data_IF_610544179145
#
_entry.id   IF_610544179145
#
_cell.length_a   1.000
_cell.length_b   1.000
_cell.length_c   1.000
_cell.angle_alpha   90.00
_cell.angle_beta   90.00
_cell.angle_gamma   90.00
#
_symmetry.space_group_name_H-M   'P 1'
#
loop_
_entity.id
_entity.type
_entity.pdbx_description
1 polymer ?
#
# COMPACT_ATOMS: atom_id res chain seq x y z
N UNK A 1 -7.02 -4.06 28.19
CA UNK A 1 -7.24 -4.44 27.25
C UNK A 1 -6.58 -3.55 26.40
N UNK A 2 -5.24 -4.42 25.47
CA UNK A 2 -4.49 -3.64 24.50
C UNK A 2 -5.54 -3.75 23.37
N UNK A 3 -5.85 -3.01 22.62
CA UNK A 3 -6.33 -2.36 21.01
C UNK A 3 -5.46 -3.18 20.39
N UNK A 4 -6.22 -3.82 19.64
CA UNK A 4 -5.87 -4.50 18.30
C UNK A 4 -6.40 -4.02 17.06
N UNK A 5 -5.85 -4.16 16.00
CA UNK A 5 -6.15 -3.68 14.39
C UNK A 5 -7.63 -4.83 13.88
N UNK A 6 -8.29 -3.56 13.79
CA UNK A 6 -9.52 -4.04 12.66
C UNK A 6 -8.90 -5.22 11.32
N UNK A 7 -9.33 -5.98 11.44
CA UNK A 7 -9.01 -7.33 10.20
C UNK A 7 -10.46 -7.59 9.61
N UNK A 8 -9.76 -7.44 8.52
CA UNK A 8 -11.28 -7.95 7.15
C UNK A 8 -10.70 -9.04 6.09
N UNK A 9 -11.44 -9.84 6.63
CA UNK A 9 -11.23 -10.82 5.83
C UNK A 9 -11.91 -11.10 3.90
N UNK A 10 -11.20 -11.91 3.62
CA UNK A 10 -11.65 -12.50 2.30
C UNK A 10 -13.56 -12.43 2.17
N UNK A 11 -13.70 -13.13 3.15
CA UNK A 11 -15.49 -13.73 2.97
C UNK A 11 -16.23 -12.28 3.58
N UNK A 12 -15.41 -11.17 4.03
CA UNK A 12 -16.27 -10.16 4.45
C UNK A 12 -16.19 -9.06 3.74
N UNK A 13 -15.12 -9.25 2.57
CA UNK A 13 -15.19 -7.88 1.63
C UNK A 13 -16.24 -8.09 0.32
N UNK A 14 -16.81 -6.93 0.64
CA UNK A 14 -18.09 -6.75 -0.48
C UNK A 14 -18.15 -5.36 -1.24
N UNK A 15 -17.80 -5.96 -2.33
CA UNK A 15 -17.55 -4.84 -3.64
C UNK A 15 -18.62 -3.97 -3.54
N UNK A 16 -19.86 -4.84 -3.79
CA UNK A 16 -21.32 -3.30 -3.85
C UNK A 16 -21.26 -2.51 -3.32
N UNK A 17 -21.40 -2.97 -1.78
CA UNK A 17 -21.28 -2.03 -0.11
C UNK A 17 -20.02 -0.95 -0.94
N UNK A 18 -18.59 -1.36 -1.35
CA UNK A 18 -17.86 -0.47 -1.36
C UNK A 18 -17.84 0.78 -2.53
N UNK A 19 -18.36 -0.13 -3.61
CA UNK A 19 -18.74 0.97 -4.58
C UNK A 19 -20.41 1.72 -4.29
N UNK A 20 -21.06 1.66 -2.83
CA UNK A 20 -22.31 2.01 -2.87
C UNK A 20 -21.70 3.24 -1.49
N UNK A 21 -21.17 2.64 -0.89
CA UNK A 21 -20.10 3.77 0.17
C UNK A 21 -19.57 5.01 -0.59
N UNK A 22 -18.86 4.86 -1.79
CA UNK A 22 -17.39 5.41 -1.94
C UNK A 22 -18.43 6.59 -2.84
N UNK A 23 -19.60 6.91 -2.70
CA UNK A 23 -19.95 8.37 -3.65
C UNK A 23 -19.55 9.60 -3.51
N UNK A 24 -18.88 10.29 -2.65
CA UNK A 24 -18.34 11.78 -3.01
C UNK A 24 -16.84 11.71 -2.43
N UNK A 25 -16.75 10.64 -1.92
CA UNK A 25 -15.18 10.91 -1.27
C UNK A 25 -14.56 10.07 -2.16
N UNK A 26 -13.23 11.40 -2.51
CA UNK A 26 -12.48 10.87 -3.52
C UNK A 26 -10.88 10.17 -3.49
N UNK A 27 -10.86 9.43 -4.33
CA UNK A 27 -9.51 8.34 -4.05
C UNK A 27 -8.71 8.78 -4.97
N UNK A 28 -7.37 8.73 -4.68
CA UNK A 28 -5.79 8.42 -5.55
C UNK A 28 -5.54 7.37 -5.41
N UNK A 29 -4.75 6.55 -6.36
CA UNK A 29 -4.06 5.69 -6.23
C UNK A 29 -2.33 6.25 -6.94
N UNK A 30 -1.82 5.43 -5.53
CA UNK A 30 -0.29 6.61 -5.83
C UNK A 30 0.47 4.75 -6.07
N UNK A 31 1.61 4.96 -7.00
CA UNK A 31 1.91 3.87 -6.96
C UNK A 31 4.02 4.35 -7.13
N UNK A 32 4.61 4.06 -6.22
CA UNK A 32 5.97 4.41 -6.49
C UNK A 32 6.69 3.50 -7.32
N UNK A 33 7.31 4.05 -7.98
CA UNK A 33 7.96 2.93 -8.93
C UNK A 33 9.40 3.28 -9.78
N UNK A 34 10.48 2.61 -9.27
CA UNK A 34 11.56 2.49 -9.66
C UNK A 34 12.41 1.31 -10.92
N UNK A 35 12.47 1.23 -12.21
CA UNK A 35 13.06 0.23 -12.57
C UNK A 35 11.87 -0.55 -12.80
N UNK A 36 10.30 -0.96 -12.82
CA UNK A 36 9.45 -1.63 -13.08
C UNK A 36 8.61 -1.41 -14.46
N UNK A 37 9.02 -1.20 -15.72
CA UNK A 37 8.28 -1.19 -17.09
C UNK A 37 7.98 -2.74 -17.31
N UNK A 38 8.57 -3.98 -17.21
CA UNK A 38 7.72 -5.26 -16.81
C UNK A 38 6.84 -5.07 -16.30
N UNK A 39 6.25 -4.52 -15.30
CA UNK A 39 5.10 -4.75 -14.40
C UNK A 39 4.60 -4.32 -13.95
N UNK A 40 4.66 -2.75 -14.46
CA UNK A 40 3.47 -1.60 -13.49
C UNK A 40 2.75 -1.64 -14.71
N UNK A 41 2.77 -1.94 -16.30
CA UNK A 41 1.54 -1.80 -17.02
C UNK A 41 0.50 -2.62 -16.49
N UNK A 42 0.64 -4.16 -16.36
CA UNK A 42 -0.37 -4.79 -15.85
C UNK A 42 -0.70 -4.43 -14.50
N UNK A 43 0.16 -3.85 -13.45
CA UNK A 43 -0.49 -3.64 -12.39
C UNK A 43 -1.50 -2.45 -12.21
N UNK A 44 -1.08 -1.47 -13.40
CA UNK A 44 -2.00 -0.26 -13.59
C UNK A 44 -3.35 -0.94 -14.57
N UNK A 45 -3.50 -1.67 -15.22
CA UNK A 45 -4.72 -2.65 -16.03
C UNK A 45 -5.48 -3.20 -14.55
N UNK A 46 -4.82 -3.64 -14.14
CA UNK A 46 -5.59 -4.53 -12.64
C UNK A 46 -6.51 -3.63 -11.73
N UNK A 47 -5.67 -2.42 -11.51
CA UNK A 47 -6.53 -1.82 -10.38
C UNK A 47 -7.26 -0.58 -11.37
N UNK A 48 -7.27 -0.04 -11.84
CA UNK A 48 -7.99 0.92 -13.35
C UNK A 48 -9.57 -0.23 -13.64
N UNK A 49 -9.61 -1.21 -13.39
CA UNK A 49 -10.97 -1.90 -14.12
C UNK A 49 -12.16 -1.69 -13.31
N UNK A 50 -12.42 -1.22 -12.27
CA UNK A 50 -13.32 -0.85 -11.60
C UNK A 50 -13.61 0.73 -12.10
N UNK A 51 -14.31 1.42 -13.33
CA UNK A 51 -14.54 2.20 -13.80
C UNK A 51 -14.96 3.36 -12.70
N UNK A 52 -14.62 4.56 -12.54
CA UNK A 52 -14.49 5.77 -11.57
C UNK A 52 -15.04 5.22 -9.96
N UNK A 53 -14.20 4.56 -9.86
CA UNK A 53 -13.82 3.91 -8.24
C UNK A 53 -12.64 5.07 -8.00
N UNK A 54 -11.54 5.16 -9.16
CA UNK A 54 -10.04 5.83 -8.49
C UNK A 54 -10.59 7.21 -9.42
N UNK A 55 -10.26 8.30 -8.80
CA UNK A 55 -10.36 9.48 -8.97
C UNK A 55 -9.19 10.37 -9.65
N UNK A 56 -7.76 9.91 -8.92
CA UNK A 56 -6.35 10.12 -9.66
C UNK A 56 -5.53 8.88 -9.34
N UNK A 57 -5.01 8.66 -10.68
CA UNK A 57 -4.19 7.44 -11.12
C UNK A 57 -2.58 8.24 -11.05
N UNK A 58 -1.62 7.77 -10.04
CA UNK A 58 -0.28 8.45 -9.99
C UNK A 58 0.56 7.60 -9.44
N UNK A 59 1.83 7.40 -10.97
CA UNK A 59 2.83 7.18 -11.06
C UNK A 59 3.90 7.73 -10.36
N UNK A 60 4.93 7.57 -8.97
CA UNK A 60 5.99 8.36 -8.93
C UNK A 60 7.17 7.93 -9.45
N UNK A 61 7.85 8.24 -10.62
CA UNK A 61 9.04 7.46 -11.40
C UNK A 61 10.17 7.72 -10.39
N UNK A 62 10.61 7.04 -9.68
CA UNK A 62 12.13 7.36 -8.87
C UNK A 62 13.28 6.59 -9.54
N UNK A 63 13.73 8.07 -10.63
CA UNK A 63 15.05 8.14 -11.45
C UNK A 63 14.87 6.21 -11.86
N UNK A 64 13.88 6.04 -12.26
CA UNK A 64 14.28 5.35 -13.58
C UNK A 64 15.15 5.46 -14.80
N UNK A 65 15.62 4.58 -14.87
CA UNK A 65 16.79 4.39 -15.88
C UNK A 65 16.33 3.48 -17.40
N UNK A 66 14.84 2.54 -17.12
CA UNK A 66 14.12 1.71 -18.03
C UNK A 66 12.81 2.79 -18.73
N UNK A 67 12.26 2.00 -19.20
CA UNK A 67 10.95 2.99 -19.81
C UNK A 67 9.47 2.85 -18.53
N UNK A 68 10.06 2.63 -17.72
CA UNK A 68 9.01 2.48 -16.35
C UNK A 68 7.72 3.82 -16.54
N UNK A 69 8.41 5.32 -16.36
CA UNK A 69 7.47 6.71 -16.88
C UNK A 69 6.31 6.32 -18.03
N UNK A 70 7.42 5.97 -19.28
CA UNK A 70 6.63 5.65 -20.83
C UNK A 70 5.39 5.15 -20.99
N UNK A 71 5.59 3.87 -19.68
CA UNK A 71 4.68 2.35 -19.99
C UNK A 71 3.49 2.96 -19.01
N UNK A 72 4.00 3.57 -17.58
CA UNK A 72 3.09 4.65 -17.10
C UNK A 72 1.47 5.24 -17.43
N UNK A 73 2.69 5.71 -18.32
CA UNK A 73 1.51 7.25 -19.06
C UNK A 73 0.95 6.64 -20.03
N UNK A 74 1.30 5.44 -21.39
CA UNK A 74 0.46 4.74 -22.18
C UNK A 74 -1.02 3.89 -21.00
N UNK A 75 -0.62 3.56 -19.96
CA UNK A 75 -1.49 3.08 -19.31
C UNK A 75 -2.68 3.69 -18.53
N UNK A 76 -2.38 5.16 -18.78
CA UNK A 76 -3.00 6.19 -18.21
C UNK A 76 -2.87 6.79 -16.83
N UNK A 77 -1.80 6.68 -16.43
CA UNK A 77 -1.38 7.63 -14.86
C UNK A 77 -0.80 8.83 -15.43
N UNK A 78 -1.03 9.19 -14.64
CA UNK A 78 -0.07 10.74 -14.21
C UNK A 78 1.30 10.66 -13.92
N UNK A 79 2.26 10.03 -14.78
CA UNK A 79 3.83 10.66 -14.29
C UNK A 79 4.01 11.86 -13.50
N UNK A 80 4.86 11.31 -12.59
CA UNK A 80 5.26 12.65 -11.37
C UNK A 80 6.73 11.95 -11.44
N UNK A 81 7.97 12.52 -11.93
CA UNK A 81 9.22 12.42 -11.73
C UNK A 81 9.87 12.99 -10.44
N UNK A 82 10.44 11.58 -9.68
CA UNK A 82 11.02 12.49 -8.20
C UNK A 82 11.96 13.39 -8.64
N UNK A 83 12.03 14.11 -8.22
CA UNK A 83 13.23 15.40 -7.57
C UNK A 83 13.98 14.78 -6.26
N UNK A 84 14.92 15.10 -6.83
CA UNK A 84 15.93 15.14 -5.05
C UNK A 84 16.30 13.87 -4.68
N UNK A 85 16.36 13.38 -3.40
CA UNK A 85 16.64 12.39 -2.88
C UNK A 85 15.77 11.12 -3.52
N UNK A 86 16.67 10.10 -3.83
CA UNK A 86 15.73 8.60 -4.22
C UNK A 86 15.01 8.02 -3.21
N UNK A 87 13.89 7.11 -3.14
CA UNK A 87 13.75 6.52 -2.04
C UNK A 87 12.01 6.44 -1.69
N UNK A 88 11.59 5.02 -1.32
CA UNK A 88 10.51 4.56 -1.28
C UNK A 88 9.45 5.69 -0.33
N UNK A 89 9.95 6.04 0.66
CA UNK A 89 8.37 7.32 1.81
C UNK A 89 9.15 8.46 0.61
N UNK A 90 9.88 8.98 -0.20
CA UNK A 90 10.06 10.46 -0.75
C UNK A 90 9.16 10.24 -2.12
N UNK A 91 9.25 8.27 -2.37
CA UNK A 91 8.38 9.08 -3.63
C UNK A 91 6.60 9.09 -3.35
N UNK A 92 6.60 8.23 -2.25
CA UNK A 92 5.11 8.51 -1.45
C UNK A 92 4.71 9.57 -1.01
N UNK A 93 5.73 10.42 -0.08
CA UNK A 93 5.36 11.97 -0.05
C UNK A 93 5.24 12.78 -1.15
N UNK A 94 6.06 12.57 -2.79
CA UNK A 94 6.06 13.32 -3.80
C UNK A 94 4.80 13.02 -4.23
N UNK A 95 3.92 11.69 -4.17
CA UNK A 95 2.38 11.78 -4.57
C UNK A 95 1.71 11.78 -3.58
N UNK A 96 1.53 12.09 -2.18
CA UNK A 96 0.56 12.77 -1.61
C UNK A 96 0.67 13.97 -1.90
N UNK A 97 1.82 14.72 -2.53
CA UNK A 97 1.65 16.40 -2.72
C UNK A 97 1.17 16.61 -3.87
N UNK A 98 1.32 15.23 -4.93
CA UNK A 98 0.99 15.68 -6.31
C UNK A 98 -0.76 15.49 -6.81
N UNK A 99 -1.00 14.85 -5.57
CA UNK A 99 -3.16 14.45 -5.66
C UNK A 99 -3.40 15.51 -4.70
N UNK A 100 -5.07 15.62 -4.54
CA UNK A 100 -5.89 16.22 -3.62
C UNK A 100 -6.65 15.32 -2.84
N UNK A 101 -6.70 13.66 -3.39
CA UNK A 101 -8.54 12.97 -3.30
C UNK A 101 -8.21 13.11 -1.49
N UNK A 102 -9.07 12.33 -0.83
CA UNK A 102 -9.39 12.33 0.61
C UNK A 102 -8.96 10.88 1.09
N UNK A 103 -9.21 10.48 0.12
CA UNK A 103 -8.66 8.97 0.26
C UNK A 103 -7.64 8.69 -0.45
N UNK A 104 -6.41 7.68 0.34
CA UNK A 104 -5.17 7.26 -0.46
C UNK A 104 -4.56 6.20 -0.59
N UNK A 105 -4.38 5.46 -1.60
CA UNK A 105 -3.61 4.11 -1.63
C UNK A 105 -2.08 3.84 -2.05
N UNK A 106 -1.76 3.10 -1.94
CA UNK A 106 -0.22 2.88 -2.04
C UNK A 106 -0.21 2.28 -2.50
N UNK A 107 0.41 1.27 -3.56
CA UNK A 107 1.05 0.22 -3.73
C UNK A 107 2.55 -0.14 -4.52
N UNK A 108 2.71 -1.53 -4.48
CA UNK A 108 4.08 -1.55 -5.19
C UNK A 108 3.84 -1.79 -6.85
N UNK A 109 4.89 -1.33 -7.54
CA UNK A 109 4.62 -1.58 -9.04
C UNK A 109 5.65 -3.05 -9.49
N UNK A 110 6.29 -3.60 -8.54
CA UNK A 110 6.48 -4.91 -8.87
C UNK A 110 5.18 -6.37 -8.65
N UNK A 111 4.46 -6.29 -8.25
CA UNK A 111 3.53 -7.44 -8.43
C UNK A 111 2.58 -7.77 -9.53
N UNK A 112 3.05 -9.34 -9.77
CA UNK A 112 2.60 -9.90 -11.05
C UNK A 112 1.33 -10.04 -10.76
N UNK A 113 0.73 -10.47 -9.69
CA UNK A 113 -0.30 -10.74 -9.46
C UNK A 113 -1.63 -10.01 -9.70
N UNK A 114 -1.33 -8.69 -9.09
CA UNK A 114 -2.11 -7.75 -8.62
C UNK A 114 -3.65 -8.01 -9.35
N UNK A 115 -4.70 -7.84 -8.36
CA UNK A 115 -6.17 -8.03 -8.80
C UNK A 115 -7.31 -6.85 -8.44
N UNK A 116 -7.77 -7.28 -9.25
CA UNK A 116 -9.28 -5.66 -9.46
C UNK A 116 -9.86 -5.32 -8.13
N UNK A 117 -9.11 -6.37 -6.95
CA UNK A 117 -10.03 -5.83 -5.74
C UNK A 117 -8.95 -5.89 -4.99
N UNK A 118 -7.73 -5.44 -5.28
CA UNK A 118 -6.57 -4.75 -4.19
C UNK A 118 -6.95 -3.30 -3.89
N UNK A 119 -7.63 -2.19 -4.80
CA UNK A 119 -7.86 -0.90 -4.16
C UNK A 119 -9.60 -1.22 -3.39
N UNK A 120 -10.56 -1.53 -3.80
CA UNK A 120 -11.36 -2.12 -3.20
C UNK A 120 -11.32 -2.53 -1.56
N UNK A 121 -10.62 -3.28 -1.51
CA UNK A 121 -10.26 -4.19 -0.26
C UNK A 121 -9.79 -3.19 0.64
N UNK A 122 -8.62 -2.83 0.26
CA UNK A 122 -8.10 -1.71 0.96
C UNK A 122 -8.93 -0.75 1.39
N UNK A 123 -9.61 0.14 0.71
CA UNK A 123 -10.53 1.51 1.02
C UNK A 123 -11.57 1.03 1.77
N UNK A 124 -11.96 -0.46 1.69
CA UNK A 124 -13.30 -1.03 2.80
C UNK A 124 -13.24 -0.40 3.69
N UNK A 125 -12.26 -0.99 4.92
CA UNK A 125 -12.49 -0.44 6.00
C UNK A 125 -12.58 1.67 6.65
N UNK A 126 -11.93 2.25 5.42
CA UNK A 126 -11.94 3.52 5.81
C UNK A 126 -13.29 3.89 5.35
N UNK A 127 -14.23 3.31 4.66
CA UNK A 127 -15.23 3.98 4.38
C UNK A 127 -16.46 3.14 5.44
N UNK A 128 -16.09 2.59 5.92
CA UNK A 128 -17.16 1.93 6.96
C UNK A 128 -17.09 1.96 8.19
N UNK A 129 -15.96 2.65 8.65
CA UNK A 129 -15.37 2.89 10.17
C UNK A 129 -14.46 4.09 9.80
N UNK A 130 -15.23 5.57 10.81
CA UNK A 130 -14.50 6.74 10.62
C UNK A 130 -13.09 6.58 11.71
N UNK A 131 -13.12 5.52 12.80
CA UNK A 131 -12.14 5.69 13.29
C UNK A 131 -10.87 4.95 12.67
N UNK A 132 -11.20 4.49 11.65
CA UNK A 132 -9.89 3.84 10.99
C UNK A 132 -8.81 4.92 10.23
N UNK A 133 -7.69 5.07 10.69
CA UNK A 133 -7.05 6.20 9.74
C UNK A 133 -6.20 5.15 8.74
N UNK A 134 -5.35 4.26 9.03
CA UNK A 134 -4.89 3.82 8.09
C UNK A 134 -5.20 1.96 7.92
N UNK A 135 -5.18 1.22 6.94
CA UNK A 135 -5.07 0.30 6.25
C UNK A 135 -3.95 -0.70 5.65
N UNK A 136 -3.39 -1.82 6.13
CA UNK A 136 -1.91 -2.13 5.43
C UNK A 136 -2.98 -4.03 4.75
N UNK A 137 -2.46 -3.83 3.62
CA UNK A 137 -2.49 -5.03 3.08
C UNK A 137 -1.70 -6.43 3.69
N UNK A 138 -2.74 -7.52 3.99
CA UNK A 138 -1.76 -8.91 3.99
C UNK A 138 -1.85 -10.16 3.05
N UNK A 139 -0.92 -10.92 3.16
CA UNK A 139 -0.96 -11.30 2.09
C UNK A 139 -0.22 -12.90 2.21
N UNK A 140 -0.56 -13.88 1.74
CA UNK A 140 0.30 -14.98 1.88
C UNK A 140 1.25 -15.05 0.75
N UNK A 141 2.91 -15.59 1.09
CA UNK A 141 3.84 -15.37 0.34
C UNK A 141 4.04 -16.87 0.09
N UNK A 142 4.17 -17.59 -0.74
CA UNK A 142 4.66 -18.32 -1.52
C UNK A 142 6.11 -18.70 -1.42
N UNK A 143 7.04 -19.67 -1.00
CA UNK A 143 8.45 -19.87 -1.21
C UNK A 143 8.72 -20.60 -2.28
N UNK A 144 9.57 -20.58 -3.27
CA UNK A 144 9.40 -21.48 -4.54
C UNK A 144 8.05 -22.82 -4.84
N UNK A 145 8.31 -23.89 -4.30
CA UNK A 145 6.80 -24.98 -4.01
C UNK A 145 6.47 -24.78 -3.18
N UNK A 146 6.45 -23.90 -2.04
CA UNK A 146 5.98 -24.45 -0.64
C UNK A 146 4.78 -22.89 -0.61
N UNK A 147 3.77 -23.35 -0.05
CA UNK A 147 2.86 -22.53 -0.09
C UNK A 147 2.91 -21.19 0.77
N UNK A 148 4.27 -21.37 1.80
CA UNK A 148 4.45 -20.39 2.76
C UNK A 148 5.96 -20.51 2.92
N UNK A 149 6.93 -19.67 3.64
CA UNK A 149 7.86 -19.04 3.75
C UNK A 149 8.62 -17.99 3.07
N UNK A 150 7.94 -17.19 2.30
CA UNK A 150 8.34 -15.78 1.38
C UNK A 150 8.34 -14.71 2.89
N UNK A 151 9.00 -14.07 2.64
CA UNK A 151 8.82 -12.81 4.20
C UNK A 151 9.71 -12.89 5.27
N UNK A 152 10.46 -13.45 4.95
CA UNK A 152 11.61 -14.25 5.93
C UNK A 152 11.85 -12.91 7.41
N UNK A 153 12.24 -11.43 6.44
CA UNK A 153 12.72 -10.53 7.27
C UNK A 153 11.49 -9.88 7.92
N UNK A 154 10.11 -10.13 7.45
CA UNK A 154 8.64 -10.28 8.47
C UNK A 154 8.60 -10.77 9.36
N UNK A 155 8.91 -12.29 9.08
CA UNK A 155 8.49 -12.94 10.21
C UNK A 155 9.55 -13.34 11.14
N UNK A 156 11.19 -12.88 10.77
CA UNK A 156 11.75 -13.19 11.58
C UNK A 156 12.59 -11.83 12.13
N UNK A 157 12.07 -10.61 12.04
CA UNK A 157 12.60 -9.69 12.26
C UNK A 157 11.74 -8.74 12.59
N UNK A 158 10.85 -8.17 11.48
CA UNK A 158 10.16 -6.56 12.18
C UNK A 158 8.86 -7.72 12.92
N UNK A 159 8.23 -8.21 13.17
CA UNK A 159 7.09 -8.57 13.94
C UNK A 159 7.41 -9.05 15.44
N UNK A 160 8.31 -9.84 15.38
CA UNK A 160 8.90 -9.89 16.72
C UNK A 160 9.57 -8.73 17.30
N UNK A 161 10.22 -7.77 16.49
CA UNK A 161 10.45 -6.55 17.32
C UNK A 161 9.30 -5.42 17.65
N UNK A 162 8.43 -5.30 17.05
CA UNK A 162 6.79 -4.76 16.85
C UNK A 162 6.25 -5.59 17.98
N UNK A 163 6.30 -6.81 18.37
CA UNK A 163 5.31 -7.69 19.15
C UNK A 163 6.39 -6.78 21.01
N UNK A 164 7.55 -6.83 20.52
CA UNK A 164 8.28 -6.69 21.48
C UNK A 164 8.32 -5.27 22.12
N UNK A 165 8.56 -4.14 21.72
CA UNK A 165 8.56 -2.91 21.68
C UNK A 165 7.24 -2.32 21.75
N UNK A 166 5.92 -2.74 20.65
CA UNK A 166 5.01 -2.09 20.67
C UNK A 166 3.51 -2.83 20.21
N UNK A 167 3.26 -3.42 21.76
CA UNK A 167 2.22 -4.11 22.16
C UNK A 167 0.89 -3.71 21.12
N UNK A 168 0.22 -4.75 20.63
CA UNK A 168 -0.79 -4.58 19.74
C UNK A 168 0.07 -4.34 18.10
N UNK A 169 0.78 -3.59 17.80
CA UNK A 169 1.03 -3.81 16.19
C UNK A 169 1.81 -5.14 15.85
N UNK A 170 2.00 -5.69 16.74
CA UNK A 170 2.54 -7.42 16.68
C UNK A 170 1.47 -8.07 15.48
N UNK A 171 0.45 -7.88 15.98
CA UNK A 171 -0.88 -8.24 15.70
C UNK A 171 -0.80 -8.00 14.09
N UNK A 172 -0.59 -6.63 13.33
CA UNK A 172 0.37 -6.83 12.28
C UNK A 172 0.47 -8.04 11.29
N UNK A 173 -0.01 -8.94 10.34
CA UNK A 173 0.05 -9.65 9.40
C UNK A 173 1.47 -9.47 8.89
N UNK A 174 1.35 -8.28 8.12
CA UNK A 174 2.27 -7.84 7.26
C UNK A 174 2.76 -6.69 7.12
N UNK A 175 3.62 -5.69 8.46
CA UNK A 175 4.16 -4.21 8.77
C UNK A 175 4.76 -4.21 7.45
N UNK A 176 5.55 -4.95 7.01
CA UNK A 176 6.63 -4.55 5.76
C UNK A 176 5.68 -4.31 4.56
N UNK A 177 4.20 -4.46 4.53
CA UNK A 177 3.37 -4.30 2.88
C UNK A 177 3.56 -2.58 2.01
N UNK A 178 3.77 -2.91 1.46
CA UNK A 178 3.80 -1.67 0.19
C UNK A 178 2.42 -1.40 0.45
N UNK A 179 1.50 -2.01 0.06
CA UNK A 179 -0.14 -2.16 0.02
C UNK A 179 -0.55 -1.55 1.06
N UNK A 180 -1.08 -0.13 1.44
CA UNK A 180 -1.32 0.32 2.36
C UNK A 180 -2.09 1.51 1.51
N UNK A 181 -3.35 1.97 2.85
CA UNK A 181 -4.62 2.95 2.28
C UNK A 181 -4.67 3.43 3.30
N UNK A 182 -5.01 5.20 3.37
CA UNK A 182 -5.48 5.93 4.52
C UNK A 182 -6.32 7.21 4.11
N UNK A 183 -6.62 7.90 5.03
CA UNK A 183 -7.09 9.28 5.08
C UNK A 183 -5.83 10.62 4.50
N UNK A 184 -6.10 11.07 3.52
CA UNK A 184 -5.04 12.06 3.44
C UNK A 184 -4.43 12.98 4.87
N UNK A 185 -5.33 13.57 5.48
CA UNK A 185 -5.34 13.91 6.79
C UNK A 185 -4.12 13.62 7.88
N UNK A 186 -4.40 11.73 7.82
CA UNK A 186 -3.51 11.25 8.64
C UNK A 186 -1.97 11.16 7.76
N UNK A 187 -1.70 11.08 6.48
CA UNK A 187 -0.64 11.05 5.66
C UNK A 187 0.02 12.65 6.76
N UNK A 188 -0.76 13.69 6.04
CA UNK A 188 -0.61 15.07 6.44
C UNK A 188 -0.25 15.63 7.78
N UNK A 189 -0.67 14.72 8.72
CA UNK A 189 -0.15 14.89 10.12
C UNK A 189 0.65 14.30 10.83
N UNK A 190 1.84 13.68 10.06
CA UNK A 190 2.52 12.64 10.59
C UNK A 190 4.11 13.76 9.52
N UNK A 191 5.18 12.69 9.92
CA UNK A 191 6.46 13.10 8.95
C UNK A 191 6.81 11.67 8.34
N UNK A 192 6.14 11.14 7.02
CA UNK A 192 6.91 10.23 6.59
C UNK A 192 8.35 9.99 5.94
N UNK A 193 8.56 9.06 6.65
CA UNK A 193 10.22 8.48 6.66
C UNK A 193 10.73 8.39 4.99
N UNK A 194 11.82 9.21 4.66
CA UNK A 194 11.95 9.02 3.24
C UNK A 194 12.46 7.83 3.22
N UNK A 195 12.83 6.52 3.53
CA UNK A 195 13.56 5.32 2.99
C UNK A 195 12.43 4.09 3.06
N UNK A 196 13.09 3.25 2.91
CA UNK A 196 12.78 1.75 2.77
C UNK A 196 12.03 1.33 4.18
N UNK A 197 12.55 2.52 5.76
CA UNK A 197 11.62 2.28 6.50
C UNK A 197 10.12 3.06 6.72
N UNK A 198 9.85 3.56 5.75
CA UNK A 198 8.80 4.03 5.52
C UNK A 198 7.68 3.46 6.07
N UNK A 199 6.93 2.15 5.79
CA UNK A 199 5.91 0.81 6.40
C UNK A 199 6.24 1.08 7.79
N UNK A 200 7.08 0.86 8.43
CA UNK A 200 7.01 0.28 9.90
C UNK A 200 6.82 1.98 10.74
N UNK A 201 7.30 2.71 10.24
CA UNK A 201 7.19 4.07 10.42
C UNK A 201 6.08 5.01 10.64
N UNK A 202 5.15 4.78 9.15
CA UNK A 202 3.60 4.88 9.37
C UNK A 202 2.76 4.11 10.51
N UNK A 203 3.64 2.97 10.98
CA UNK A 203 2.72 2.04 11.69
C UNK A 203 2.62 2.44 13.23
N UNK A 204 3.59 2.56 13.70
CA UNK A 204 3.99 2.97 14.87
C UNK A 204 4.07 4.63 14.85
N UNK A 205 3.80 6.04 14.17
CA UNK A 205 3.56 6.82 14.34
C UNK A 205 1.87 7.30 14.41
N UNK A 206 0.91 6.79 13.37
CA UNK A 206 -0.05 6.18 13.75
C UNK A 206 -0.29 5.69 14.52
N UNK A 207 0.00 4.63 15.16
CA UNK A 207 -0.68 4.03 16.75
C UNK A 207 -0.25 4.88 17.61
N UNK A 208 0.93 5.92 18.17
CA UNK A 208 1.13 7.02 18.89
C UNK A 208 -0.11 8.01 18.70
N UNK A 209 0.04 8.26 17.61
CA UNK A 209 -0.93 9.53 17.33
C UNK A 209 -2.28 9.42 17.61
N UNK A 210 -2.94 8.25 17.05
CA UNK A 210 -4.51 7.97 16.99
C UNK A 210 -4.86 6.88 18.21
N UNK A 211 -4.40 5.91 17.81
CA UNK A 211 -4.17 4.64 18.71
C UNK A 211 -4.13 3.70 17.52
N UNK A 212 -3.65 2.03 18.23
CA UNK A 212 -3.86 0.50 17.31
C UNK A 212 -5.19 0.68 16.84
N UNK A 213 -6.16 0.70 17.72
CA UNK A 213 -7.37 0.56 17.17
C UNK A 213 -8.07 1.47 15.90
N UNK A 214 -6.69 2.41 15.28
CA UNK A 214 -6.83 3.46 14.43
C UNK A 214 -6.40 2.67 13.19
N UNK A 215 -5.83 1.39 13.21
CA UNK A 215 -5.47 0.61 12.62
C UNK A 215 -5.97 -0.30 11.98
N UNK A 216 -6.29 -0.85 10.23
CA UNK A 216 -6.74 -1.96 10.01
C UNK A 216 -6.01 -2.61 8.82
N UNK A 217 -6.30 -4.27 8.75
CA UNK A 217 -5.54 -4.68 8.05
C UNK A 217 -6.08 -5.31 7.15
N UNK A 218 -6.24 -5.88 5.73
CA UNK A 218 -7.06 -6.61 4.90
C UNK A 218 -6.32 -7.05 4.15
N UNK A 219 -7.00 -8.65 4.21
CA UNK A 219 -6.65 -10.05 3.04
C UNK A 219 -6.68 -9.80 1.35
N UNK A 220 -5.34 -9.76 1.00
CA UNK A 220 -5.21 -9.30 -0.27
C UNK A 220 -4.97 -11.04 -1.05
N UNK A 221 -4.77 -11.83 -0.45
CA UNK A 221 -5.01 -13.31 -0.83
C UNK A 221 -2.95 -13.62 -0.96
N UNK A 222 -3.04 -14.00 -2.25
CA UNK A 222 -1.62 -14.57 -2.62
C UNK A 222 -0.50 -13.55 -3.02
N UNK A 223 -0.10 -13.44 -2.71
CA UNK A 223 1.21 -12.33 -3.55
C UNK A 223 2.33 -12.70 -4.01
N UNK A 224 2.52 -12.79 -5.91
CA UNK A 224 3.84 -12.69 -6.43
C UNK A 224 4.44 -12.00 -6.51
N UNK A 225 5.69 -11.28 -6.51
CA UNK A 225 6.61 -10.50 -7.35
C UNK A 225 7.76 -10.82 -7.74
N UNK A 226 7.60 -9.31 -8.31
CA UNK A 226 8.97 -9.60 -9.44
C UNK A 226 10.41 -9.99 -8.39
N UNK A 227 10.81 -11.33 -8.07
CA UNK A 227 12.59 -11.87 -7.24
C UNK A 227 13.72 -10.82 -8.21
N UNK A 228 13.82 -9.60 -7.34
CA UNK A 228 15.51 -9.49 -8.25
C UNK A 228 16.44 -9.54 -7.64
N UNK A 229 17.55 -9.91 -8.68
CA UNK A 229 19.23 -10.60 -7.92
C UNK A 229 19.50 -10.01 -6.85
N UNK A 230 20.55 -10.23 -6.05
CA UNK A 230 20.86 -9.61 -5.47
C UNK A 230 21.63 -8.21 -5.46
N UNK A 231 22.43 -8.56 -7.26
CA UNK A 231 23.40 -7.49 -7.31
C UNK A 231 21.93 -5.68 -7.76
N UNK A 232 20.85 -6.30 -7.91
CA UNK A 232 19.89 -5.08 -8.54
C UNK A 232 19.18 -4.72 -6.97
N UNK A 233 20.03 -5.22 -5.89
CA UNK A 233 19.54 -4.66 -4.41
C UNK A 233 19.87 -3.35 -3.99
#
# INVERSE_FOLDING_TARGET
MHDVPWTLTREQFNLEAVLGLKTQTTLAVIVPAKNEASTIGAVLDAISTHAGLIDELVVVNDHSSDDTGVVADHHGARVVNLSGTSGKGAAMSAGLRATSSELLVFLDADVINTTTEYVPRLIQPLLEKEEVQLVKGYYERPLHNMPTGGGRVNELSARPILSLLYPGLGEIKQPLAGETAGRRSTFEAITMETSYGVEIALLIDIAHKFSVGALAQVDLGIRRHRNRPLEEL
#
